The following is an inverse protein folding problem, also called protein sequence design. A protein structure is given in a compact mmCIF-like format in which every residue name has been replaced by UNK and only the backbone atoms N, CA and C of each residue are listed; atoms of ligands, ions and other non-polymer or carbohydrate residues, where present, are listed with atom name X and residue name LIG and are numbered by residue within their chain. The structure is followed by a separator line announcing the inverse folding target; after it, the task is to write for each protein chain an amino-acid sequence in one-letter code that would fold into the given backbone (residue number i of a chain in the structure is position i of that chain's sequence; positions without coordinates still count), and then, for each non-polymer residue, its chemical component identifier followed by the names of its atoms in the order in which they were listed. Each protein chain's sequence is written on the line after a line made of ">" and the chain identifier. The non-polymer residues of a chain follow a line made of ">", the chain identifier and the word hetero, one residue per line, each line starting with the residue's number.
data_IF_043713399810
#
_entry.id   IF_043713399810
#
_cell.length_a   1.000
_cell.length_b   1.000
_cell.length_c   1.000
_cell.angle_alpha   90.00
_cell.angle_beta   90.00
_cell.angle_gamma   90.00
#
_symmetry.space_group_name_H-M   'P 1'
#
loop_
_entity.id
_entity.type
_entity.pdbx_description
1 polymer ?
#
# COMPACT_ATOMS: atom_id res chain seq x y z
N UNK A 1 -8.46 -0.31 -3.13
CA UNK A 1 -9.00 0.66 -3.15
C UNK A 1 -10.20 0.85 -2.27
N UNK A 2 -9.90 1.44 -1.17
CA UNK A 2 -11.26 1.80 -0.66
C UNK A 2 -12.29 2.72 -0.99
N UNK A 3 -13.75 1.98 -1.55
CA UNK A 3 -14.31 2.47 -1.92
C UNK A 3 -15.14 3.96 -0.30
N UNK A 4 -14.86 3.66 0.83
CA UNK A 4 -15.18 4.35 1.93
C UNK A 4 -14.42 5.62 1.98
N UNK A 5 -13.30 5.97 1.08
CA UNK A 5 -12.67 7.51 1.32
C UNK A 5 -13.94 8.83 1.15
N UNK A 6 -14.03 9.40 1.92
CA UNK A 6 -14.78 10.14 1.79
C UNK A 6 -14.34 11.99 1.03
N UNK A 7 -13.13 12.23 1.33
CA UNK A 7 -12.07 13.06 0.03
C UNK A 7 -12.53 12.34 -0.93
N UNK A 8 -12.06 11.10 -1.60
CA UNK A 8 -12.29 10.94 -2.59
C UNK A 8 -14.11 10.99 -3.83
N UNK A 9 -15.02 10.83 -2.71
CA UNK A 9 -16.45 10.94 -3.47
C UNK A 9 -16.49 12.29 -3.88
N UNK A 10 -16.17 13.47 -3.20
CA UNK A 10 -15.98 14.60 -3.67
C UNK A 10 -15.27 15.64 -4.86
N UNK A 11 -13.47 14.58 -4.91
CA UNK A 11 -12.91 15.11 -5.90
C UNK A 11 -13.23 14.22 -6.88
N UNK A 12 -13.63 13.07 -7.00
CA UNK A 12 -14.60 12.33 -8.08
C UNK A 12 -15.67 13.40 -8.98
N UNK A 13 -16.54 13.70 -8.16
CA UNK A 13 -17.51 14.38 -8.37
C UNK A 13 -17.13 15.77 -9.13
N UNK A 14 -16.24 16.70 -8.30
CA UNK A 14 -15.30 17.72 -9.17
C UNK A 14 -14.74 17.52 -10.24
N UNK A 15 -14.18 16.50 -10.11
CA UNK A 15 -12.87 16.24 -11.39
C UNK A 15 -13.66 15.49 -12.78
N UNK A 16 -14.83 15.04 -12.64
CA UNK A 16 -15.99 14.93 -13.49
C UNK A 16 -16.37 16.07 -13.97
N UNK A 17 -17.01 17.10 -13.21
CA UNK A 17 -18.18 18.38 -13.48
C UNK A 17 -16.54 19.41 -14.32
N UNK A 18 -15.42 19.37 -13.93
CA UNK A 18 -14.12 20.32 -14.23
C UNK A 18 -13.91 19.18 -16.08
N UNK A 19 -13.92 17.94 -16.44
CA UNK A 19 -13.99 17.17 -17.16
C UNK A 19 -15.12 17.34 -18.05
N UNK A 20 -16.13 17.55 -17.71
CA UNK A 20 -17.28 17.70 -18.43
C UNK A 20 -17.76 16.26 -18.82
N UNK A 21 -17.93 15.25 -17.54
CA UNK A 21 -18.07 13.79 -17.78
C UNK A 21 -19.44 13.71 -17.13
N UNK A 22 -20.55 14.63 -17.65
CA UNK A 22 -21.77 14.29 -17.13
C UNK A 22 -22.52 13.04 -16.55
N UNK A 23 -22.37 12.32 -17.34
CA UNK A 23 -22.76 10.91 -16.66
C UNK A 23 -22.33 10.40 -15.63
N UNK A 24 -20.88 10.08 -15.64
CA UNK A 24 -20.38 10.15 -14.47
C UNK A 24 -20.92 10.74 -13.17
N UNK A 25 -20.90 12.35 -13.60
CA UNK A 25 -21.39 13.14 -12.35
C UNK A 25 -22.87 12.58 -11.86
N UNK A 26 -23.65 12.35 -13.25
CA UNK A 26 -24.83 11.45 -12.51
C UNK A 26 -25.13 10.65 -11.31
N UNK A 27 -24.03 9.96 -11.84
CA UNK A 27 -24.16 8.74 -11.33
C UNK A 27 -23.57 8.66 -10.22
N UNK A 28 -22.55 9.30 -9.54
CA UNK A 28 -21.72 9.61 -8.90
C UNK A 28 -23.01 10.54 -7.70
N UNK A 29 -23.50 11.27 -8.13
CA UNK A 29 -24.53 12.30 -7.43
C UNK A 29 -25.66 11.50 -6.80
N UNK A 30 -26.12 10.49 -7.74
CA UNK A 30 -27.07 9.17 -7.19
C UNK A 30 -26.79 8.23 -6.01
N UNK A 31 -25.61 7.99 -6.35
CA UNK A 31 -24.82 7.23 -5.18
C UNK A 31 -24.40 8.01 -3.67
N UNK A 32 -23.84 9.15 -3.91
CA UNK A 32 -23.30 9.95 -2.88
C UNK A 32 -24.34 11.27 -2.64
N UNK A 33 -25.73 11.19 -2.85
CA UNK A 33 -26.57 12.44 -2.84
C UNK A 33 -25.57 13.81 -1.29
N UNK A 34 -25.30 13.52 -0.79
CA UNK A 34 -25.31 13.84 0.47
C UNK A 34 -24.04 14.57 0.05
N UNK A 35 -23.02 14.25 -0.74
CA UNK A 35 -21.29 14.86 -1.16
C UNK A 35 -21.76 15.95 -1.79
N UNK A 36 -21.74 17.21 -1.35
CA UNK A 36 -21.43 18.66 -2.12
C UNK A 36 -20.07 18.95 -2.44
N UNK A 37 -19.56 19.00 -3.64
CA UNK A 37 -18.01 19.44 -4.31
C UNK A 37 -17.53 21.29 -3.30
N UNK A 38 -16.85 20.93 -2.84
CA UNK A 38 -16.39 22.24 -1.90
C UNK A 38 -15.44 23.53 -3.53
N UNK A 39 -16.28 24.79 -2.81
CA UNK A 39 -15.87 25.58 -4.21
C UNK A 39 -14.80 26.03 -3.77
N UNK A 40 -13.82 25.54 -4.91
CA UNK A 40 -12.20 26.01 -4.17
C UNK A 40 -11.81 27.25 -4.44
N UNK A 41 -12.53 28.57 -5.52
CA UNK A 41 -12.53 29.16 -5.97
C UNK A 41 -11.52 30.63 -4.61
N UNK A 42 -12.18 30.45 -3.25
CA UNK A 42 -11.84 30.96 -2.42
C UNK A 42 -10.79 30.26 -1.55
N UNK A 43 -10.38 29.07 -1.36
CA UNK A 43 -9.79 28.18 -0.70
C UNK A 43 -8.70 27.24 -1.67
N UNK A 44 -7.90 27.28 -0.32
CA UNK A 44 -6.32 25.99 -1.27
C UNK A 44 -6.93 25.03 -0.40
N UNK A 45 -5.86 23.69 -0.66
CA UNK A 45 -5.98 22.19 0.31
C UNK A 45 -4.73 21.91 0.56
N UNK A 46 -4.56 21.43 2.16
CA UNK A 46 -3.47 21.26 2.42
C UNK A 46 -3.98 19.56 2.27
N UNK A 47 -2.71 18.36 2.08
CA UNK A 47 -2.91 17.43 1.79
C UNK A 47 -1.34 16.59 2.38
N UNK A 48 -1.88 16.09 3.25
CA UNK A 48 -0.95 14.97 3.96
C UNK A 48 -1.42 13.54 3.02
N UNK A 49 0.17 13.59 2.80
CA UNK A 49 0.62 11.84 2.01
C UNK A 49 1.26 10.93 2.91
N UNK A 50 0.59 9.91 3.82
CA UNK A 50 1.08 9.32 4.68
C UNK A 50 1.47 8.00 4.22
N UNK A 51 2.91 7.48 4.43
CA UNK A 51 3.63 6.54 4.20
C UNK A 51 3.55 5.66 5.28
N UNK A 52 2.37 4.58 6.04
CA UNK A 52 2.84 3.83 6.65
C UNK A 52 4.11 2.75 6.88
N UNK A 53 4.97 2.68 7.84
CA UNK A 53 5.44 1.66 8.02
C UNK A 53 6.38 1.27 6.73
N UNK A 54 6.23 -0.09 7.29
CA UNK A 54 7.07 -1.38 5.90
C UNK A 54 6.12 -2.23 5.46
N UNK A 55 6.70 -2.84 4.16
CA UNK A 55 5.72 -3.10 3.24
C UNK A 55 5.82 -4.55 3.75
N UNK A 56 5.10 -5.56 3.12
CA UNK A 56 4.88 -7.53 3.79
C UNK A 56 6.28 -8.20 3.42
N UNK A 57 6.18 -9.20 4.12
CA UNK A 57 7.69 -10.22 4.10
C UNK A 57 7.48 -11.03 3.86
N UNK A 58 7.86 -11.80 2.44
CA UNK A 58 7.95 -12.52 2.06
C UNK A 58 8.52 -13.89 3.00
N UNK A 59 7.88 -14.81 3.45
CA UNK A 59 8.33 -16.41 4.35
C UNK A 59 7.98 -17.05 3.40
N UNK A 60 8.54 -18.58 3.85
CA UNK A 60 7.95 -20.12 3.08
C UNK A 60 6.91 -20.12 3.36
N UNK A 61 5.81 -20.60 2.81
CA UNK A 61 4.35 -21.25 2.76
C UNK A 61 4.52 -22.68 3.71
N UNK A 62 3.00 -22.28 4.48
CA UNK A 62 3.46 -23.18 5.52
C UNK A 62 3.19 -24.64 4.83
N UNK A 63 2.20 -24.54 3.74
CA UNK A 63 1.98 -26.19 3.25
C UNK A 63 2.84 -26.26 2.33
N UNK A 64 3.67 -25.49 1.56
CA UNK A 64 4.00 -25.46 0.74
C UNK A 64 5.73 -24.75 0.30
N UNK A 65 6.45 -25.35 1.61
CA UNK A 65 7.53 -24.43 1.93
C UNK A 65 8.98 -23.89 0.32
N UNK A 66 8.42 -24.72 -0.35
CA UNK A 66 9.12 -24.22 -1.71
C UNK A 66 8.37 -22.47 -2.34
N UNK A 67 7.23 -22.40 -1.71
CA UNK A 67 6.14 -21.30 -1.95
C UNK A 67 6.80 -20.40 -1.32
N UNK A 68 6.84 -18.87 -1.49
CA UNK A 68 6.82 -18.02 -0.86
C UNK A 68 5.10 -17.84 -0.41
N UNK A 69 4.85 -16.88 0.59
CA UNK A 69 3.86 -16.05 0.98
C UNK A 69 4.17 -14.51 2.06
N UNK A 70 3.39 -13.70 1.54
CA UNK A 70 3.52 -12.48 1.85
C UNK A 70 3.04 -12.16 3.22
N UNK A 71 3.55 -11.39 4.78
CA UNK A 71 3.04 -11.54 5.77
C UNK A 71 3.33 -9.73 6.27
N UNK A 72 1.65 -9.35 6.79
CA UNK A 72 2.30 -8.27 7.26
C UNK A 72 3.44 -7.67 8.41
N UNK A 73 3.78 -6.84 8.07
CA UNK A 73 4.84 -6.16 9.11
C UNK A 73 3.99 -5.21 10.07
N UNK A 74 3.89 -5.12 11.23
CA UNK A 74 3.22 -4.50 12.14
C UNK A 74 4.25 -3.34 12.41
N UNK A 75 3.54 -2.14 12.59
CA UNK A 75 4.23 -0.76 13.01
C UNK A 75 3.58 -0.10 14.42
N UNK A 76 4.09 0.48 15.21
CA UNK A 76 3.37 0.76 16.35
C UNK A 76 2.43 1.99 15.80
N UNK A 77 3.03 3.14 14.51
CA UNK A 77 2.28 4.28 14.07
C UNK A 77 1.51 3.77 12.70
N UNK A 78 0.10 3.59 12.90
CA UNK A 78 -1.05 3.12 12.11
C UNK A 78 -1.51 4.03 11.55
N UNK A 79 -1.76 5.35 11.82
CA UNK A 79 -2.31 6.58 10.90
C UNK A 79 -1.38 7.51 11.75
N UNK A 80 -1.81 8.60 10.57
CA UNK A 80 -1.15 9.77 10.97
C UNK A 80 -2.26 10.96 10.97
N UNK A 81 -2.18 12.08 11.93
CA UNK A 81 -2.62 12.98 11.74
C UNK A 81 -1.94 14.50 11.01
N UNK A 82 -2.79 15.30 9.99
CA UNK A 82 -2.65 16.56 10.25
C UNK A 82 -2.96 17.52 11.03
N UNK A 83 -1.91 18.01 11.64
CA UNK A 83 -2.04 19.44 12.55
C UNK A 83 -1.83 20.74 11.96
N UNK A 84 -2.92 21.57 11.88
CA UNK A 84 -2.65 22.57 11.64
C UNK A 84 -2.22 23.81 13.21
N UNK A 85 -1.25 24.45 13.31
CA UNK A 85 -0.93 25.32 14.28
C UNK A 85 -2.37 26.17 14.52
N UNK A 86 -2.63 25.61 16.10
CA UNK A 86 -4.02 26.68 16.41
C UNK A 86 -4.90 26.17 15.80
N UNK A 87 -5.33 25.46 15.17
CA UNK A 87 -6.59 25.21 13.90
C UNK A 87 -6.97 23.71 13.81
N UNK A 88 -6.77 23.06 12.75
CA UNK A 88 -7.40 21.95 11.92
C UNK A 88 -6.15 20.79 12.65
N UNK A 89 -7.35 19.65 12.95
CA UNK A 89 -6.71 17.81 13.61
C UNK A 89 -7.59 17.21 12.86
N UNK A 90 -6.60 16.58 11.76
CA UNK A 90 -7.17 16.15 10.85
C UNK A 90 -7.07 14.39 10.39
N UNK A 91 -7.10 13.24 11.12
CA UNK A 91 -6.78 12.20 10.74
C UNK A 91 -6.65 11.40 9.72
N UNK A 92 -5.46 10.80 8.93
CA UNK A 92 -5.02 9.82 7.96
C UNK A 92 -6.80 8.73 7.43
N UNK A 93 -7.11 8.91 6.47
CA UNK A 93 -7.97 7.96 5.36
C UNK A 93 -7.02 6.85 5.34
N UNK A 94 -7.02 5.82 4.71
CA UNK A 94 -6.56 4.65 4.27
C UNK A 94 -6.97 4.76 2.83
N UNK A 95 -6.05 5.08 1.85
CA UNK A 95 -5.95 4.80 0.05
C UNK A 95 -5.53 3.58 -0.33
N UNK A 96 -5.01 2.93 -0.22
CA UNK A 96 -4.77 2.04 -0.51
C UNK A 96 -3.97 0.99 0.71
N UNK A 97 -4.05 -0.31 0.50
CA UNK A 97 -3.31 -1.65 1.77
C UNK A 97 -2.31 -2.07 0.50
N UNK A 98 -1.18 -1.87 0.76
CA UNK A 98 -0.61 -2.35 -0.42
C UNK A 98 0.15 -3.47 0.32
N UNK A 99 -0.07 -4.35 1.41
CA UNK A 99 0.22 -5.58 1.98
C UNK A 99 -0.79 -6.88 1.63
N UNK A 100 -2.22 -5.95 1.37
CA UNK A 100 -3.78 -6.82 0.99
C UNK A 100 -3.45 -7.05 -0.14
N UNK A 101 -3.15 -5.64 -1.09
CA UNK A 101 -3.43 -6.12 -2.59
C UNK A 101 -1.83 -6.49 -3.23
N UNK A 102 -0.77 -6.72 -2.37
CA UNK A 102 0.40 -7.68 -2.70
C UNK A 102 -0.10 -9.53 -2.51
N UNK A 103 -0.01 -9.45 -1.29
CA UNK A 103 -1.36 -10.56 -0.87
C UNK A 103 -2.58 -11.05 -1.64
N UNK A 104 -3.36 -10.45 -2.07
CA UNK A 104 -4.23 -10.90 -3.17
C UNK A 104 -3.54 -11.48 -4.52
N UNK A 105 -2.59 -10.52 -4.87
CA UNK A 105 -1.78 -10.14 -6.59
C UNK A 105 -1.28 -11.89 -6.39
N UNK A 106 -0.18 -12.02 -5.47
CA UNK A 106 0.17 -13.39 -4.95
C UNK A 106 -0.62 -14.50 -4.95
N UNK A 107 -1.69 -14.69 -4.14
CA UNK A 107 -2.61 -15.78 -4.11
C UNK A 107 -3.36 -16.10 -5.43
N UNK A 108 -3.15 -15.03 -5.89
CA UNK A 108 -4.04 -15.41 -7.68
C UNK A 108 -2.99 -15.90 -8.47
N UNK A 109 -1.42 -16.55 -8.17
CA UNK A 109 -0.94 -16.61 -8.91
C UNK A 109 0.32 -17.85 -8.49
N UNK A 110 -0.55 -18.43 -6.98
CA UNK A 110 -0.09 -19.86 -6.89
C UNK A 110 -0.62 -20.57 -7.44
N UNK A 111 -1.57 -20.72 -8.80
CA UNK A 111 -2.29 -21.76 -9.02
C UNK A 111 -0.91 -22.16 -10.10
N UNK A 112 -0.79 -21.11 -10.81
CA UNK A 112 0.49 -21.44 -11.88
C UNK A 112 1.92 -21.46 -11.43
N UNK A 113 1.96 -20.92 -9.94
CA UNK A 113 3.69 -21.02 -9.38
C UNK A 113 3.44 -22.69 -8.96
N UNK A 114 2.54 -22.98 -7.95
CA UNK A 114 2.39 -24.96 -8.41
C UNK A 114 2.59 -25.55 -9.31
N UNK A 115 1.69 -25.65 -10.21
CA UNK A 115 1.71 -25.85 -11.76
C UNK A 115 3.15 -26.00 -11.92
N UNK A 116 3.91 -25.16 -12.35
CA UNK A 116 5.38 -24.76 -12.34
C UNK A 116 6.47 -25.35 -11.49
N UNK A 117 6.18 -25.66 -10.44
CA UNK A 117 6.81 -26.53 -9.59
C UNK A 117 6.64 -28.08 -9.28
N UNK A 118 5.37 -28.23 -9.47
CA UNK A 118 4.93 -30.02 -10.23
C UNK A 118 5.73 -30.64 -11.53
N UNK A 119 5.58 -29.61 -12.56
CA UNK A 119 6.31 -29.59 -13.87
C UNK A 119 7.96 -30.15 -13.83
N UNK A 120 8.44 -28.93 -12.66
CA UNK A 120 9.91 -29.12 -12.62
C UNK A 120 10.55 -30.18 -11.38
N UNK A 121 9.83 -30.77 -10.54
CA UNK A 121 9.51 -31.84 -10.02
C UNK A 121 9.49 -33.33 -10.75
N UNK A 122 9.33 -33.29 -11.95
CA UNK A 122 9.00 -33.89 -13.08
C UNK A 122 10.17 -34.04 -14.05
N UNK A 123 10.50 -32.83 -14.37
CA UNK A 123 11.65 -32.68 -15.25
C UNK A 123 12.78 -33.40 -14.17
N UNK A 124 12.96 -32.70 -12.72
CA UNK A 124 14.47 -33.30 -12.09
C UNK A 124 14.50 -34.88 -12.04
N UNK A 125 13.48 -35.27 -11.96
CA UNK A 125 12.76 -36.47 -11.90
C UNK A 125 13.81 -37.72 -13.11
N UNK A 126 13.37 -36.61 -14.43
CA UNK A 126 14.02 -37.51 -15.97
C UNK A 126 15.53 -37.67 -15.68
N UNK A 127 15.64 -35.76 -15.38
CA UNK A 127 17.00 -35.87 -15.29
C UNK A 127 18.19 -36.90 -14.50
N UNK A 128 17.84 -36.83 -13.55
CA UNK A 128 17.93 -38.03 -12.27
C UNK A 128 18.41 -39.60 -12.95
N UNK A 129 16.81 -39.90 -13.35
CA UNK A 129 17.04 -41.18 -13.77
C UNK A 129 17.98 -41.37 -15.34
N UNK A 130 17.88 -40.41 -16.23
CA UNK A 130 18.93 -40.74 -17.11
C UNK A 130 20.60 -40.39 -16.26
N UNK A 131 20.89 -39.81 -15.73
CA UNK A 131 22.28 -39.96 -14.81
C UNK A 131 22.50 -41.08 -14.15
N UNK A 132 21.11 -41.29 -13.50
CA UNK A 132 21.53 -42.55 -12.68
C UNK A 132 21.39 -44.18 -13.75
N UNK A 133 21.10 -43.85 -15.19
CA UNK A 133 21.11 -45.13 -15.88
C UNK A 133 22.58 -45.15 -16.14
N UNK A 134 23.69 -44.01 -15.98
CA UNK A 134 24.71 -44.33 -16.52
C UNK A 134 25.64 -44.04 -15.19
N UNK A 135 25.14 -43.96 -13.72
CA UNK A 135 25.68 -44.09 -12.68
C UNK A 135 24.98 -43.77 -11.77
N UNK A 136 24.86 -44.88 -10.74
CA UNK A 136 23.85 -45.26 -10.04
C UNK A 136 24.03 -44.13 -8.92
N UNK A 137 24.96 -43.85 -8.25
CA UNK A 137 25.35 -43.04 -7.21
C UNK A 137 25.25 -41.30 -7.40
N UNK A 138 25.80 -41.57 -8.65
CA UNK A 138 25.41 -39.81 -9.27
C UNK A 138 23.99 -39.58 -9.45
N UNK A 139 23.26 -40.61 -10.03
CA UNK A 139 21.76 -40.06 -10.31
C UNK A 139 20.96 -39.66 -8.69
N UNK A 140 21.37 -40.12 -7.65
CA UNK A 140 20.71 -40.14 -6.22
C UNK A 140 21.68 -38.93 -5.87
N UNK A 141 22.58 -38.52 -5.96
CA UNK A 141 23.57 -37.17 -5.64
C UNK A 141 22.95 -36.06 -6.40
N UNK A 142 22.40 -36.29 -7.61
CA UNK A 142 22.01 -35.12 -8.32
C UNK A 142 20.52 -34.65 -8.30
N UNK A 143 19.92 -36.28 -7.87
CA UNK A 143 18.16 -35.75 -7.24
C UNK A 143 18.45 -34.93 -5.48
N UNK A 144 19.09 -35.09 -5.12
CA UNK A 144 19.39 -34.34 -3.84
C UNK A 144 20.03 -33.26 -3.44
N UNK A 145 20.90 -32.93 -4.67
CA UNK A 145 21.36 -31.68 -4.91
C UNK A 145 20.44 -30.45 -5.71
N UNK A 146 19.42 -30.99 -6.72
CA UNK A 146 18.27 -30.47 -7.58
C UNK A 146 17.40 -30.10 -6.39
N UNK A 147 17.02 -30.78 -5.31
CA UNK A 147 16.05 -30.59 -4.52
C UNK A 147 16.61 -29.36 -3.10
N UNK A 148 17.57 -30.00 -2.96
CA UNK A 148 18.19 -28.70 -2.01
C UNK A 148 18.26 -27.56 -2.18
N UNK A 149 18.57 -27.68 -3.69
CA UNK A 149 18.60 -25.95 -4.53
C UNK A 149 17.11 -25.80 -4.96
N UNK A 150 16.45 -26.00 -4.45
CA UNK A 150 14.97 -25.64 -4.82
C UNK A 150 14.52 -24.94 -3.31
N UNK A 151 14.40 -23.76 -3.45
CA UNK A 151 13.87 -22.70 -1.70
C UNK A 151 12.86 -21.83 -2.72
N UNK A 152 12.06 -21.62 -1.67
CA UNK A 152 11.81 -20.34 -2.12
C UNK A 152 11.83 -18.92 -2.30
N UNK A 153 11.59 -18.58 -3.01
CA UNK A 153 12.34 -17.15 -3.31
C UNK A 153 11.88 -15.99 -2.44
N UNK A 154 12.73 -15.40 -1.46
CA UNK A 154 12.34 -15.02 -0.20
C UNK A 154 13.06 -13.36 -0.89
N UNK A 155 13.19 -13.45 -1.33
CA UNK A 155 13.99 -11.99 -2.08
C UNK A 155 12.89 -10.86 -2.44
N UNK A 156 13.23 -9.77 -1.86
CA UNK A 156 11.90 -8.47 -2.08
C UNK A 156 12.35 -7.22 -1.92
N UNK A 157 11.90 -6.33 -2.00
CA UNK A 157 12.29 -5.00 -1.56
C UNK A 157 11.53 -4.94 -0.63
N UNK A 158 12.18 -4.36 0.58
CA UNK A 158 11.42 -4.12 1.86
C UNK A 158 10.84 -2.52 1.93
N UNK A 159 11.60 -2.14 1.00
CA UNK A 159 11.49 -0.14 1.72
C UNK A 159 9.77 0.35 0.98
N UNK A 160 9.02 -0.17 0.72
CA UNK A 160 7.39 0.32 0.36
C UNK A 160 6.84 0.36 1.77
N UNK A 161 6.14 1.04 1.51
CA UNK A 161 5.38 1.31 2.85
C UNK A 161 4.21 -0.24 2.95
N UNK A 162 3.71 -0.37 4.30
CA UNK A 162 2.69 -1.54 4.35
C UNK A 162 1.25 -0.55 3.81
N UNK A 163 1.00 0.82 4.09
CA UNK A 163 -0.23 1.61 3.11
C UNK A 163 0.33 2.88 2.96
N UNK A 164 -0.86 3.55 2.12
CA UNK A 164 -1.06 4.68 1.81
C UNK A 164 -1.86 5.75 2.29
N UNK A 165 -1.97 6.62 3.30
CA UNK A 165 -3.11 7.23 3.31
C UNK A 165 -3.03 8.56 3.32
N UNK A 166 -4.21 9.11 3.45
CA UNK A 166 -4.43 11.16 3.26
C UNK A 166 -5.00 11.42 4.11
N UNK A 167 -4.53 12.40 4.37
CA UNK A 167 -5.52 13.64 5.03
C UNK A 167 -5.36 15.15 4.29
N UNK A 168 -6.72 15.37 4.52
CA UNK A 168 -6.76 17.07 3.53
C UNK A 168 -7.54 17.73 4.25
N UNK A 169 -7.33 19.02 4.44
CA UNK A 169 -8.01 20.53 5.07
C UNK A 169 -7.92 21.41 4.09
N UNK A 170 -8.86 21.82 4.27
CA UNK A 170 -9.07 23.46 3.27
C UNK A 170 -9.02 24.61 3.91
N UNK A 171 -8.14 25.49 3.46
CA UNK A 171 -8.05 26.60 4.36
C UNK A 171 -7.79 27.81 3.76
N UNK A 172 -8.25 28.84 4.18
CA UNK A 172 -8.37 30.47 3.05
C UNK A 172 -6.91 30.49 2.99
N UNK A 173 -6.58 31.68 2.06
CA UNK A 173 -5.26 31.42 1.48
C UNK A 173 -4.80 32.54 2.70
N UNK A 174 -3.56 32.12 2.68
CA UNK A 174 -2.61 32.56 3.69
C UNK A 174 -1.22 31.59 4.51
N UNK A 175 -0.50 31.89 5.09
CA UNK A 175 0.58 31.13 5.52
C UNK A 175 0.15 30.55 6.86
N UNK A 176 0.50 29.16 6.62
CA UNK A 176 0.15 28.31 7.93
C UNK A 176 1.29 27.56 8.40
N UNK A 177 1.41 27.26 9.67
CA UNK A 177 2.59 26.17 10.15
C UNK A 177 1.94 24.90 10.40
N UNK A 178 2.20 23.89 9.93
CA UNK A 178 1.67 22.54 9.51
C UNK A 178 2.58 21.54 10.00
N UNK A 179 2.04 19.94 10.69
CA UNK A 179 3.42 19.11 10.94
C UNK A 179 2.01 17.87 10.93
N UNK A 180 3.02 16.41 10.55
CA UNK A 180 2.02 15.22 10.92
C UNK A 180 2.46 14.79 11.95
N UNK A 181 1.48 14.10 13.00
CA UNK A 181 1.55 13.58 13.89
C UNK A 181 1.25 12.13 14.24
N UNK A 182 2.01 11.23 14.28
CA UNK A 182 1.85 9.46 14.47
C UNK A 182 0.71 9.28 15.31
N UNK A 183 -0.37 8.19 14.80
CA UNK A 183 -1.41 7.62 15.67
C UNK A 183 -0.82 6.37 16.19
N UNK A 184 -1.44 5.88 17.26
CA UNK A 184 -1.40 4.20 17.40
C UNK A 184 -2.63 3.80 17.01
N UNK A 185 -3.22 2.63 17.60
CA UNK A 185 -4.27 1.90 16.84
C UNK A 185 -5.63 2.29 17.79
N UNK A 186 -5.11 2.96 19.35
CA UNK A 186 -6.23 3.68 19.90
C UNK A 186 -7.01 5.07 19.50
N UNK A 187 -5.75 5.39 18.47
CA UNK A 187 -5.91 7.11 18.51
C UNK A 187 -4.82 7.92 19.14
N UNK A 188 -4.18 7.45 19.91
CA UNK A 188 -3.31 8.11 21.01
C UNK A 188 -2.13 8.49 19.98
N UNK A 189 -1.18 9.66 20.48
CA UNK A 189 -0.43 10.16 19.60
C UNK A 189 1.17 8.58 20.40
N UNK A 190 1.81 8.07 18.79
CA UNK A 190 2.95 7.67 19.08
C UNK A 190 4.10 7.88 20.03
N UNK A 191 4.03 9.52 20.16
CA UNK A 191 5.55 10.25 20.23
C UNK A 191 6.37 10.34 18.66
N UNK A 192 5.91 9.72 17.36
CA UNK A 192 6.00 10.13 16.32
C UNK A 192 5.64 11.30 15.62
N UNK A 193 6.42 12.79 15.06
CA UNK A 193 5.91 13.43 14.66
C UNK A 193 6.86 14.46 13.85
N UNK A 194 6.38 14.71 12.89
CA UNK A 194 7.23 15.66 11.60
C UNK A 194 7.07 16.91 12.22
N UNK A 195 8.44 17.71 12.10
CA UNK A 195 8.65 19.18 12.24
C UNK A 195 7.69 19.93 11.86
N UNK A 196 7.51 21.29 12.51
CA UNK A 196 6.60 22.02 11.80
C UNK A 196 6.94 23.04 11.12
N UNK A 197 6.51 22.65 9.77
CA UNK A 197 7.01 23.56 8.65
C UNK A 197 6.08 24.45 8.16
N UNK A 198 6.46 25.55 7.94
CA UNK A 198 5.56 27.04 7.22
C UNK A 198 5.27 26.34 5.49
N UNK A 199 3.67 26.73 5.29
CA UNK A 199 3.60 26.47 4.05
C UNK A 199 2.49 27.68 3.49
N UNK A 200 2.24 27.92 2.77
CA UNK A 200 1.68 29.03 1.94
C UNK A 200 0.46 28.48 0.92
N UNK A 201 -0.80 28.70 0.62
CA UNK A 201 -1.70 28.03 1.14
C UNK A 201 -2.35 29.52 -0.22
N UNK A 202 -2.64 29.00 -1.03
CA UNK A 202 -3.23 30.17 -2.71
C UNK A 202 -4.86 29.45 -2.64
N UNK A 203 -5.93 29.79 -3.54
CA UNK A 203 -7.20 29.38 -3.91
C UNK A 203 -6.62 28.58 -4.92
N UNK A 204 -7.69 28.05 -5.02
CA UNK A 204 -7.33 26.72 -6.01
C UNK A 204 -6.00 25.55 -5.57
N UNK A 205 -5.16 25.97 -5.31
CA UNK A 205 -3.96 25.66 -5.17
C UNK A 205 -3.88 24.02 -4.11
N UNK A 206 -2.89 23.06 -4.30
CA UNK A 206 -2.81 22.40 -3.44
C UNK A 206 -1.23 22.12 -2.78
N UNK A 207 -0.87 22.01 -1.73
CA UNK A 207 -0.21 22.08 -1.07
C UNK A 207 0.37 20.70 -0.34
N UNK A 208 1.27 19.39 -0.82
CA UNK A 208 0.96 18.63 -0.49
C UNK A 208 2.42 18.59 0.76
N UNK A 209 2.31 17.65 1.73
CA UNK A 209 3.47 17.05 2.56
C UNK A 209 3.06 15.87 2.83
N UNK A 210 4.26 15.54 2.54
CA UNK A 210 4.95 13.59 2.72
C UNK A 210 5.51 13.56 3.59
N UNK A 211 4.99 12.86 4.44
CA UNK A 211 5.56 11.94 5.80
C UNK A 211 5.47 10.20 5.67
N UNK A 212 6.74 9.93 5.97
CA UNK A 212 6.94 8.67 6.33
C UNK A 212 7.22 8.16 7.39
N UNK A 213 6.47 7.39 8.37
CA UNK A 213 6.61 6.77 9.69
C UNK A 213 7.22 5.18 9.41
N UNK A 214 8.17 4.97 10.21
CA UNK A 214 8.58 3.43 10.46
C UNK A 214 8.55 2.15 11.59
N UNK A 215 7.92 3.21 12.65
CA UNK A 215 7.63 3.30 13.62
C UNK A 215 6.57 1.88 14.29
#
# INVERSE_FOLDING_TARGET
>A
MNPGLEYLKEDLIRAGINAQRAEEVRTWRRLWPEVKPANLKEVGEVVLLYQQGWGPVKRPHPNFPRIPKLYRTYSETVRARLEIEGGALEPTQEVLDITDVAGKSLDEQYGEIIAMRIAGIGTKAVVADQIRQKNQLLGELAWIGMNIADQADLRQWLSLPSSIQVAKVRLKPGTYRVRAVGLGNSGQPTGEEGDWQEIVVQPRAKVFLNWRSLR
#
